data_IF_527093321600
#
_entry.id   IF_527093321600
#
_cell.length_a   1.000
_cell.length_b   1.000
_cell.length_c   1.000
_cell.angle_alpha   90.00
_cell.angle_beta   90.00
_cell.angle_gamma   90.00
#
_symmetry.space_group_name_H-M   'P 1'
#
loop_
_entity.id
_entity.type
_entity.pdbx_description
1 polymer ?
#
# COMPACT_ATOMS: atom_id res chain seq x y z
N UNK A 1 -35.60 38.02 -36.84
CA UNK A 1 -34.60 37.99 -35.67
C UNK A 1 -33.77 36.51 -35.89
N UNK A 2 -32.49 36.97 -35.94
CA UNK A 2 -31.11 36.35 -36.06
C UNK A 2 -31.32 35.75 -34.89
N UNK A 3 -30.85 33.76 -34.84
CA UNK A 3 -30.10 32.86 -33.92
C UNK A 3 -28.80 33.27 -34.23
N UNK A 4 -28.60 34.28 -33.22
CA UNK A 4 -27.02 33.41 -32.86
C UNK A 4 -26.34 32.42 -32.54
N UNK A 5 -25.30 31.75 -33.33
CA UNK A 5 -24.99 30.61 -32.62
C UNK A 5 -24.32 30.54 -31.34
N UNK A 6 -24.90 29.29 -30.55
CA UNK A 6 -24.08 29.21 -29.05
C UNK A 6 -22.93 29.47 -29.55
N UNK A 7 -22.04 29.93 -28.14
CA UNK A 7 -20.85 30.11 -28.06
C UNK A 7 -20.30 28.50 -27.90
N UNK A 8 -19.40 28.14 -29.41
CA UNK A 8 -18.14 26.65 -29.18
C UNK A 8 -17.13 27.29 -28.37
N UNK A 9 -17.13 27.83 -27.76
CA UNK A 9 -15.55 28.45 -27.56
C UNK A 9 -15.51 27.61 -25.89
N UNK A 10 -16.83 27.42 -25.14
CA UNK A 10 -16.75 26.72 -23.60
C UNK A 10 -16.15 25.19 -23.18
N UNK A 11 -16.60 24.53 -24.92
CA UNK A 11 -16.25 22.86 -24.31
C UNK A 11 -14.93 22.15 -24.78
N UNK A 12 -13.66 23.95 -25.08
CA UNK A 12 -12.23 23.54 -25.33
C UNK A 12 -11.45 23.29 -23.72
N UNK A 13 -12.07 24.19 -22.85
CA UNK A 13 -11.12 24.63 -21.89
C UNK A 13 -11.24 23.55 -20.53
N UNK A 14 -12.31 22.62 -20.14
CA UNK A 14 -12.93 21.81 -19.13
C UNK A 14 -11.82 20.57 -18.82
N UNK A 15 -11.24 19.62 -20.08
CA UNK A 15 -10.38 18.51 -20.21
C UNK A 15 -9.20 18.90 -19.97
N UNK A 16 -8.70 20.32 -19.72
CA UNK A 16 -6.90 20.65 -19.29
C UNK A 16 -7.16 20.34 -17.90
N UNK A 17 -7.27 20.64 -17.25
CA UNK A 17 -7.70 20.72 -15.50
C UNK A 17 -6.91 19.52 -15.25
N UNK A 18 -7.46 18.08 -15.40
CA UNK A 18 -7.22 17.32 -14.69
C UNK A 18 -6.14 15.82 -15.60
N UNK A 19 -5.72 16.28 -16.80
CA UNK A 19 -4.67 15.58 -17.66
C UNK A 19 -3.70 15.28 -16.79
N UNK A 20 -3.18 15.99 -15.93
CA UNK A 20 -1.31 15.58 -15.35
C UNK A 20 -1.93 14.62 -13.78
N UNK A 21 -3.35 14.50 -13.81
CA UNK A 21 -3.32 14.10 -12.65
C UNK A 21 -3.02 12.14 -12.36
N UNK A 22 -3.13 11.27 -13.48
CA UNK A 22 -2.55 10.31 -13.69
C UNK A 22 -0.64 10.08 -14.14
N UNK A 23 -0.39 11.37 -14.57
CA UNK A 23 0.64 11.15 -14.00
C UNK A 23 1.73 11.79 -12.82
N UNK A 24 0.97 12.41 -12.09
CA UNK A 24 1.38 12.40 -10.66
C UNK A 24 1.45 11.86 -10.13
N UNK A 25 0.24 11.08 -10.03
CA UNK A 25 0.30 9.35 -9.18
C UNK A 25 1.07 8.03 -9.50
N UNK A 26 0.97 8.18 -11.33
CA UNK A 26 1.97 7.27 -11.57
C UNK A 26 3.24 7.21 -11.27
N UNK A 27 4.05 8.62 -11.58
CA UNK A 27 5.20 9.20 -11.24
C UNK A 27 5.36 9.07 -9.43
N UNK A 28 4.61 9.45 -8.47
CA UNK A 28 4.81 8.99 -6.96
C UNK A 28 4.83 7.41 -6.84
N UNK A 29 3.97 6.60 -7.76
CA UNK A 29 4.32 5.04 -7.46
C UNK A 29 5.58 4.61 -7.94
N UNK A 30 5.67 5.02 -9.29
CA UNK A 30 7.43 5.02 -9.56
C UNK A 30 8.86 5.07 -9.04
N UNK A 31 8.54 6.06 -8.01
CA UNK A 31 9.94 6.38 -7.18
C UNK A 31 9.63 6.37 -5.93
N UNK A 32 8.59 5.30 -5.46
CA UNK A 32 8.58 4.32 -4.18
C UNK A 32 9.57 3.66 -3.61
N UNK A 33 10.69 3.24 -4.56
CA UNK A 33 12.02 3.15 -4.22
C UNK A 33 13.00 3.99 -3.73
N UNK A 34 12.75 5.30 -3.97
CA UNK A 34 13.61 6.68 -4.18
C UNK A 34 12.73 7.14 -2.67
N UNK A 35 12.77 6.89 -1.77
CA UNK A 35 11.77 7.58 -0.95
C UNK A 35 11.41 9.35 -0.73
N UNK A 36 12.68 9.83 -0.65
CA UNK A 36 13.02 10.97 -0.42
C UNK A 36 12.21 11.87 -1.43
N UNK A 37 12.64 11.52 -2.82
CA UNK A 37 12.10 11.85 -4.20
C UNK A 37 10.70 11.64 -4.43
N UNK A 38 10.01 10.54 -4.07
CA UNK A 38 8.58 9.98 -3.69
C UNK A 38 7.85 11.19 -3.04
N UNK A 39 8.69 11.41 -1.79
CA UNK A 39 7.66 12.24 -0.88
C UNK A 39 8.04 13.76 -1.62
N UNK A 40 8.89 14.08 -2.43
CA UNK A 40 8.87 15.19 -2.71
C UNK A 40 8.13 15.52 -4.07
N UNK A 41 7.82 14.55 -4.79
CA UNK A 41 6.53 14.24 -5.44
C UNK A 41 5.17 14.53 -5.17
N UNK A 42 5.13 13.87 -3.73
CA UNK A 42 4.12 14.05 -3.16
C UNK A 42 3.53 15.10 -2.56
N UNK A 43 4.72 16.09 -2.50
CA UNK A 43 4.21 17.26 -1.74
C UNK A 43 4.30 18.16 -3.24
N UNK A 44 4.96 18.35 -4.11
CA UNK A 44 4.39 19.19 -4.98
C UNK A 44 3.01 18.68 -6.00
N UNK A 45 2.77 17.58 -5.76
CA UNK A 45 1.21 17.12 -6.36
C UNK A 45 0.13 17.83 -5.21
N UNK A 46 0.59 17.94 -3.71
CA UNK A 46 -0.44 18.43 -2.91
C UNK A 46 -0.67 20.06 -3.06
N UNK A 47 0.72 20.39 -3.25
CA UNK A 47 0.68 21.99 -3.35
C UNK A 47 -0.01 22.03 -4.95
N UNK A 48 0.20 21.94 -5.99
CA UNK A 48 -0.21 22.00 -7.27
C UNK A 48 -2.01 21.87 -7.22
N UNK A 49 -2.33 20.48 -6.32
CA UNK A 49 -3.75 20.66 -6.15
C UNK A 49 -4.47 21.50 -5.47
N UNK A 50 -3.15 21.89 -4.16
CA UNK A 50 -3.92 23.30 -3.89
C UNK A 50 -3.81 24.73 -4.71
N UNK A 51 -2.93 24.96 -5.31
CA UNK A 51 -2.89 26.11 -5.84
C UNK A 51 -4.26 25.94 -6.82
N UNK A 52 -4.28 25.03 -7.97
CA UNK A 52 -5.13 24.76 -8.53
C UNK A 52 -7.05 24.90 -7.84
N UNK A 53 -7.37 24.60 -6.39
CA UNK A 53 -8.13 25.04 -5.52
C UNK A 53 -8.75 26.18 -5.58
N UNK A 54 -7.25 26.94 -5.02
CA UNK A 54 -7.41 28.51 -5.17
C UNK A 54 -7.78 29.67 -5.93
N UNK A 55 -7.38 29.31 -7.66
CA UNK A 55 -7.92 29.97 -8.27
C UNK A 55 -9.15 30.03 -9.05
N UNK A 56 -9.75 30.79 -8.58
CA UNK A 56 -11.51 30.78 -8.80
C UNK A 56 -11.69 30.51 -10.56
N UNK A 57 -10.75 30.43 -11.36
CA UNK A 57 -11.40 30.06 -12.29
C UNK A 57 -11.29 28.79 -12.69
N UNK A 58 -10.37 27.92 -11.94
CA UNK A 58 -10.57 26.30 -11.83
C UNK A 58 -11.26 26.01 -10.49
N UNK A 59 -11.86 26.17 -9.82
CA UNK A 59 -12.23 25.56 -8.86
C UNK A 59 -13.95 25.13 -9.36
N UNK A 60 -13.90 25.71 -10.22
CA UNK A 60 -15.27 25.29 -11.37
C UNK A 60 -15.00 23.81 -12.07
N UNK A 61 -13.93 24.08 -13.00
CA UNK A 61 -13.28 23.23 -13.69
C UNK A 61 -13.21 21.56 -12.27
N UNK A 62 -12.01 21.81 -11.47
CA UNK A 62 -11.73 20.65 -10.56
C UNK A 62 -12.98 20.17 -9.63
N UNK A 63 -13.99 21.00 -9.48
CA UNK A 63 -15.67 20.95 -8.88
C UNK A 63 -16.26 19.94 -9.99
N UNK A 64 -16.04 20.31 -11.26
CA UNK A 64 -16.79 19.32 -12.29
C UNK A 64 -16.00 18.57 -12.19
N UNK A 65 -14.46 18.08 -12.38
CA UNK A 65 -14.15 16.62 -12.00
C UNK A 65 -14.04 15.80 -11.41
N UNK A 66 -14.29 16.62 -9.84
CA UNK A 66 -14.11 15.62 -8.55
C UNK A 66 -15.28 16.01 -8.64
N UNK A 67 -16.50 15.39 -8.40
CA UNK A 67 -18.18 15.73 -7.88
C UNK A 67 -17.88 15.36 -6.13
N UNK A 68 -19.03 16.12 -5.67
CA UNK A 68 -18.96 16.28 -3.88
C UNK A 68 -19.26 14.47 -3.30
N UNK A 69 -19.79 13.68 -3.79
CA UNK A 69 -19.40 12.28 -3.41
C UNK A 69 -17.72 12.02 -2.92
N UNK A 70 -17.14 12.33 -4.57
CA UNK A 70 -15.74 11.95 -4.52
C UNK A 70 -14.94 13.14 -3.38
N UNK A 71 -15.55 14.07 -3.33
CA UNK A 71 -14.66 15.13 -2.05
C UNK A 71 -14.99 14.79 -0.99
N UNK A 72 -15.91 14.10 -0.64
CA UNK A 72 -16.46 13.42 0.88
C UNK A 72 -16.20 12.37 1.61
N UNK A 73 -16.09 11.69 0.68
CA UNK A 73 -15.67 9.96 0.72
C UNK A 73 -14.15 10.49 0.83
N UNK A 74 -13.45 10.87 -0.07
CA UNK A 74 -11.97 10.93 -0.28
C UNK A 74 -11.57 11.66 1.30
N UNK A 75 -12.27 12.82 1.55
CA UNK A 75 -12.25 13.44 3.27
C UNK A 75 -12.13 12.76 4.35
N UNK A 76 -13.18 12.35 4.38
CA UNK A 76 -13.64 11.82 5.64
C UNK A 76 -12.33 10.03 5.44
N UNK A 77 -11.97 9.39 4.50
CA UNK A 77 -11.40 8.67 4.85
C UNK A 77 -9.97 8.71 5.15
N UNK A 78 -9.59 10.09 4.44
CA UNK A 78 -8.56 10.92 5.85
C UNK A 78 -8.67 11.14 6.83
N UNK A 79 -10.10 11.69 7.43
CA UNK A 79 -10.08 12.07 8.54
C UNK A 79 -9.75 10.57 9.76
N UNK A 80 -10.46 9.68 9.12
CA UNK A 80 -10.39 8.45 9.96
C UNK A 80 -8.73 7.83 9.46
N UNK A 81 -7.91 8.47 9.32
CA UNK A 81 -6.54 8.10 9.30
C UNK A 81 -5.82 8.88 10.13
N UNK A 82 -6.01 10.40 10.02
CA UNK A 82 -5.37 11.13 10.28
C UNK A 82 -5.90 11.47 11.93
N UNK A 83 -7.05 11.97 12.10
CA UNK A 83 -7.90 12.28 13.33
C UNK A 83 -7.29 11.54 14.72
N UNK A 84 -7.22 10.41 14.11
CA UNK A 84 -6.89 9.32 15.50
C UNK A 84 -5.19 9.59 15.83
N UNK A 85 -4.81 10.15 15.22
CA UNK A 85 -3.01 10.50 15.62
C UNK A 85 -2.81 11.55 15.90
N UNK A 86 -3.71 13.12 15.58
CA UNK A 86 -3.94 14.03 16.05
C UNK A 86 -4.44 14.32 17.55
N UNK A 87 -5.26 13.64 17.30
CA UNK A 87 -6.17 12.67 19.24
C UNK A 87 -4.52 12.39 20.23
N UNK A 88 -4.21 11.38 19.55
CA UNK A 88 -2.85 10.31 20.22
C UNK A 88 -1.50 11.38 20.55
N UNK A 89 -1.03 12.52 19.18
CA UNK A 89 -0.39 13.24 19.54
C UNK A 89 -0.64 14.13 20.89
N UNK A 90 -1.32 14.44 21.67
CA UNK A 90 -1.48 15.29 22.53
C UNK A 90 -1.01 14.45 24.03
N UNK A 91 -1.27 13.37 23.73
CA UNK A 91 -1.13 12.83 24.77
C UNK A 91 0.20 11.44 24.65
N UNK A 92 1.11 12.34 23.66
CA UNK A 92 2.09 11.20 23.42
C UNK A 92 3.60 11.43 24.52
N UNK A 93 4.02 10.75 24.52
CA UNK A 93 5.31 10.69 25.32
C UNK A 93 6.24 11.77 24.88
N UNK A 94 6.11 12.54 23.69
CA UNK A 94 7.32 13.39 22.82
C UNK A 94 6.23 14.10 21.83
N UNK A 95 5.32 15.00 22.35
CA UNK A 95 4.61 15.55 21.89
C UNK A 95 4.69 16.54 20.68
N UNK A 96 5.93 17.39 20.85
CA UNK A 96 6.60 18.23 19.62
C UNK A 96 6.73 17.48 18.76
N UNK A 97 7.44 16.03 18.95
CA UNK A 97 7.32 15.07 17.48
C UNK A 97 6.32 14.88 17.05
N UNK A 98 5.40 14.53 17.81
CA UNK A 98 4.04 13.36 17.41
C UNK A 98 3.54 15.05 16.42
N UNK A 99 3.04 15.81 17.02
CA UNK A 99 2.40 16.72 16.43
C UNK A 99 3.22 17.25 14.90
N UNK A 100 4.33 17.68 15.09
CA UNK A 100 5.28 17.91 13.87
C UNK A 100 5.25 16.14 12.50
N UNK A 101 5.03 15.04 13.35
CA UNK A 101 4.18 14.23 12.28
C UNK A 101 3.28 14.43 11.62
N UNK A 102 1.92 14.39 12.50
CA UNK A 102 0.70 14.75 12.33
C UNK A 102 0.21 16.25 11.31
N UNK A 103 0.83 17.12 11.71
CA UNK A 103 0.75 17.91 10.63
C UNK A 103 1.53 17.83 9.54
N UNK A 104 2.75 17.36 9.59
CA UNK A 104 3.18 17.19 8.10
C UNK A 104 2.72 15.56 7.72
N UNK A 105 1.05 15.11 7.65
CA UNK A 105 0.57 14.54 7.24
C UNK A 105 -0.80 15.04 6.63
N UNK A 106 -0.82 16.46 6.78
CA UNK A 106 -1.98 17.10 6.45
C UNK A 106 -1.57 17.04 4.55
N UNK A 107 -0.52 16.64 4.30
CA UNK A 107 0.10 17.09 2.80
C UNK A 107 -0.84 15.94 2.30
N UNK A 108 -1.40 14.75 2.65
CA UNK A 108 -1.52 13.81 2.20
C UNK A 108 -3.21 14.12 1.89
N UNK A 109 -3.96 15.30 2.39
CA UNK A 109 -5.33 15.27 1.98
C UNK A 109 -5.70 15.92 0.54
N UNK A 110 -4.92 17.15 -0.04
CA UNK A 110 -4.95 17.28 -1.13
C UNK A 110 -4.44 16.76 -2.36
N UNK A 111 -3.89 15.66 -1.89
CA UNK A 111 -2.96 14.78 -2.32
C UNK A 111 -4.19 13.79 -2.56
N UNK A 112 -4.45 12.97 -2.06
CA UNK A 112 -5.55 12.51 -2.00
C UNK A 112 -6.63 12.75 -3.30
N UNK A 113 -7.13 14.23 -3.12
CA UNK A 113 -7.74 14.89 -3.86
C UNK A 113 -7.51 14.35 -5.52
N UNK A 114 -6.04 14.69 -5.41
CA UNK A 114 -5.52 14.79 -6.85
C UNK A 114 -5.55 13.29 -7.49
N UNK A 115 -5.35 12.68 -6.77
CA UNK A 115 -5.32 10.67 -6.73
C UNK A 115 -6.66 10.45 -7.21
N UNK A 116 -7.56 11.32 -6.35
CA UNK A 116 -9.42 10.73 -6.91
C UNK A 116 -9.26 11.65 -8.46
N UNK A 117 -9.31 12.71 -8.67
CA UNK A 117 -9.53 13.18 -9.58
C UNK A 117 -8.44 12.48 -11.27
N UNK A 118 -7.55 11.59 -10.71
CA UNK A 118 -6.60 10.46 -11.90
C UNK A 118 -7.56 9.14 -12.08
N UNK A 119 -8.82 9.37 -11.21
CA UNK A 119 -9.75 8.12 -11.33
C UNK A 119 -10.99 8.47 -12.25
N UNK A 120 -11.18 10.37 -12.09
CA UNK A 120 -12.26 10.34 -12.31
C UNK A 120 -13.44 10.30 -13.15
N UNK A 121 -12.78 9.80 -14.67
CA UNK A 121 -13.26 9.77 -15.67
C UNK A 121 -12.84 8.23 -15.98
N UNK A 122 -13.10 7.75 -17.68
CA UNK A 122 -12.82 6.56 -18.02
C UNK A 122 -11.43 6.38 -18.51
N UNK A 123 -11.16 7.91 -19.26
CA UNK A 123 -9.34 8.26 -20.11
C UNK A 123 -8.56 8.07 -19.03
N UNK A 124 -8.64 9.03 -17.85
CA UNK A 124 -7.71 9.01 -16.56
C UNK A 124 -7.42 7.50 -15.99
N UNK A 125 -8.93 7.42 -15.40
CA UNK A 125 -8.76 5.91 -14.59
C UNK A 125 -8.07 4.68 -15.57
N UNK A 126 -8.54 4.36 -16.95
CA UNK A 126 -7.63 3.63 -17.51
C UNK A 126 -6.30 3.65 -17.77
N UNK A 127 -5.47 5.07 -17.82
CA UNK A 127 -4.47 5.25 -17.66
C UNK A 127 -3.66 5.18 -16.40
N UNK A 128 -4.33 6.07 -15.39
CA UNK A 128 -3.54 5.08 -14.11
C UNK A 128 -3.77 4.07 -13.76
N UNK A 129 -4.66 3.14 -14.17
CA UNK A 129 -4.96 1.47 -13.63
C UNK A 129 -4.14 1.21 -14.48
N UNK A 130 -3.98 1.05 -15.59
CA UNK A 130 -3.09 0.38 -16.78
C UNK A 130 -1.45 0.81 -16.70
N UNK A 131 -1.55 1.84 -15.97
CA UNK A 131 0.06 2.42 -15.33
C UNK A 131 0.70 1.88 -14.21
N UNK A 132 -0.38 2.08 -13.23
CA UNK A 132 0.00 0.90 -12.15
C UNK A 132 0.05 -0.60 -12.66
N UNK A 133 -0.59 -1.29 -13.21
CA UNK A 133 -0.03 -2.74 -13.62
C UNK A 133 1.04 -2.81 -14.33
N UNK A 134 1.56 -1.62 -15.11
CA UNK A 134 2.53 -1.60 -16.06
C UNK A 134 4.06 -1.24 -14.47
N UNK A 135 3.81 -0.84 -14.18
CA UNK A 135 4.96 -0.58 -12.78
C UNK A 135 4.73 -2.10 -11.88
N UNK A 136 3.60 -2.15 -11.86
CA UNK A 136 3.81 -3.87 -10.95
C UNK A 136 4.26 -4.83 -12.08
N UNK A 137 4.37 -4.57 -13.21
CA UNK A 137 4.75 -6.15 -14.53
C UNK A 137 6.17 -5.53 -14.66
N UNK A 138 6.79 -4.42 -14.48
CA UNK A 138 8.41 -3.99 -14.71
C UNK A 138 9.03 -4.67 -13.08
N UNK A 139 8.24 -3.91 -12.35
CA UNK A 139 9.14 -4.35 -10.64
C UNK A 139 8.85 -6.10 -10.63
N UNK A 140 8.43 -6.59 -11.22
CA UNK A 140 7.93 -8.35 -10.81
C UNK A 140 9.30 -8.79 -11.86
N UNK A 141 9.14 -8.17 -12.85
CA UNK A 141 10.62 -8.38 -14.27
C UNK A 141 11.53 -7.99 -13.86
N UNK A 142 12.01 -7.16 -13.14
CA UNK A 142 12.96 -7.12 -12.49
C UNK A 142 13.45 -7.39 -10.94
N UNK A 143 12.52 -8.01 -10.61
CA UNK A 143 12.62 -9.20 -9.70
C UNK A 143 13.32 -10.41 -9.73
N UNK A 144 12.60 -11.10 -10.91
CA UNK A 144 13.27 -12.14 -11.90
C UNK A 144 14.24 -12.09 -12.38
N UNK A 145 14.67 -11.14 -13.42
CA UNK A 145 16.04 -10.76 -13.68
C UNK A 145 17.16 -10.61 -12.50
N UNK A 146 16.88 -10.51 -11.22
CA UNK A 146 17.61 -10.52 -10.05
C UNK A 146 18.05 -11.80 -9.77
N UNK A 147 16.52 -12.91 -9.30
CA UNK A 147 16.87 -13.84 -9.23
C UNK A 147 17.91 -14.54 -10.42
N UNK A 148 17.59 -14.17 -11.74
CA UNK A 148 18.63 -14.97 -12.41
C UNK A 148 20.03 -14.76 -12.47
N UNK A 149 19.80 -13.04 -12.46
CA UNK A 149 21.42 -12.75 -12.80
C UNK A 149 22.13 -12.08 -11.18
N UNK A 150 21.37 -12.47 -9.94
CA UNK A 150 22.23 -12.07 -8.69
C UNK A 150 22.15 -10.67 -8.64
N UNK A 151 21.89 -9.16 -9.41
CA UNK A 151 21.73 -8.15 -9.34
C UNK A 151 20.27 -7.76 -10.25
N UNK A 152 19.69 -6.69 -9.26
CA UNK A 152 18.28 -5.74 -10.01
C UNK A 152 19.16 -4.94 -11.07
N UNK A 153 18.82 -4.90 -12.24
CA UNK A 153 19.18 -4.09 -13.35
C UNK A 153 18.29 -2.64 -12.86
N UNK A 154 17.56 -2.20 -12.33
CA UNK A 154 16.53 -0.94 -11.82
C UNK A 154 17.26 -0.36 -10.82
N UNK A 155 17.80 -1.11 -9.99
CA UNK A 155 18.01 -1.36 -8.62
C UNK A 155 19.42 -0.84 -8.92
N UNK A 156 20.27 -1.60 -9.38
CA UNK A 156 21.83 -0.85 -9.98
C UNK A 156 22.05 0.55 -10.53
N UNK A 157 21.05 0.87 -11.68
CA UNK A 157 20.79 1.74 -12.62
C UNK A 157 20.64 2.87 -11.48
N UNK A 158 19.64 2.85 -10.49
CA UNK A 158 18.60 3.85 -9.13
C UNK A 158 20.62 4.21 -8.71
N UNK A 159 20.91 2.97 -8.33
CA UNK A 159 22.16 3.19 -7.13
C UNK A 159 23.40 4.27 -8.17
N UNK A 160 23.32 3.94 -9.07
CA UNK A 160 24.73 4.32 -9.96
C UNK A 160 23.94 6.08 -10.29
N UNK A 161 22.47 6.07 -10.39
CA UNK A 161 22.59 8.02 -10.94
C UNK A 161 22.41 8.68 -9.68
N UNK A 162 22.36 8.01 -8.77
CA UNK A 162 22.23 8.92 -7.26
C UNK A 162 23.89 8.65 -6.98
N UNK A 163 25.00 7.98 -6.98
CA UNK A 163 25.61 8.03 -6.55
C UNK A 163 26.47 9.16 -7.60
N UNK A 164 26.17 9.36 -9.08
CA UNK A 164 26.49 10.18 -9.69
C UNK A 164 26.15 11.85 -9.63
N UNK A 165 25.19 12.08 -9.02
CA UNK A 165 24.33 13.03 -9.08
C UNK A 165 24.64 13.58 -7.42
N UNK A 166 25.09 12.67 -6.31
CA UNK A 166 25.08 13.37 -5.07
C UNK A 166 26.24 12.58 -4.12
N UNK A 167 27.11 11.22 -4.79
CA UNK A 167 28.25 10.91 -4.50
C UNK A 167 27.97 10.23 -3.40
N UNK A 168 26.47 9.76 -2.95
CA UNK A 168 25.83 8.91 -1.96
C UNK A 168 25.77 7.86 -2.36
N UNK A 169 25.88 6.44 -1.88
CA UNK A 169 25.43 5.03 -2.42
C UNK A 169 23.96 5.18 -2.01
N UNK A 170 23.28 4.49 -2.51
CA UNK A 170 21.70 4.37 -2.71
C UNK A 170 20.99 3.33 -1.22
N UNK A 171 21.99 2.49 -1.07
CA UNK A 171 22.03 1.15 0.40
C UNK A 171 23.42 1.16 0.84
N UNK A 172 24.06 1.50 2.09
CA UNK A 172 25.08 1.07 2.27
C UNK A 172 25.26 -0.39 2.60
N UNK A 173 26.43 -0.94 2.86
CA UNK A 173 26.33 -2.62 3.44
C UNK A 173 26.02 -2.48 4.92
N UNK A 174 25.99 -1.75 5.96
CA UNK A 174 25.56 -1.79 7.25
C UNK A 174 23.71 -1.59 7.38
N UNK A 175 23.16 -1.50 6.33
CA UNK A 175 21.93 -0.68 6.05
C UNK A 175 21.22 -2.01 5.44
N UNK A 176 21.69 -3.43 5.17
CA UNK A 176 21.38 -4.22 4.09
C UNK A 176 20.53 -5.32 5.44
N UNK A 177 19.29 -5.04 5.30
CA UNK A 177 18.34 -5.90 5.81
C UNK A 177 17.82 -7.14 5.18
N UNK A 178 17.26 -6.96 3.91
CA UNK A 178 17.13 -8.02 3.39
C UNK A 178 18.16 -8.43 2.71
N UNK A 179 19.37 -9.06 3.26
CA UNK A 179 20.15 -9.92 2.68
C UNK A 179 19.76 -11.17 2.52
N UNK A 180 20.30 -11.53 1.49
CA UNK A 180 19.74 -12.81 0.84
C UNK A 180 18.42 -12.98 0.34
N UNK A 181 17.84 -12.11 -0.11
CA UNK A 181 16.17 -12.12 -0.54
C UNK A 181 16.00 -11.10 -1.76
N UNK A 182 15.10 -11.72 -3.01
CA UNK A 182 14.97 -10.78 -4.14
C UNK A 182 14.12 -9.61 -3.43
N UNK A 183 15.01 -8.21 -3.85
CA UNK A 183 14.57 -6.79 -3.54
C UNK A 183 14.00 -6.58 -4.48
N UNK A 184 14.28 -6.52 -5.61
CA UNK A 184 14.09 -6.00 -7.12
C UNK A 184 14.83 -4.61 -7.22
N UNK A 185 14.11 -3.37 -7.39
CA UNK A 185 14.19 -1.94 -7.33
C UNK A 185 14.07 -1.33 -6.11
N UNK A 186 13.96 -2.07 -5.18
CA UNK A 186 13.66 -1.52 -3.96
C UNK A 186 15.37 -1.61 -2.89
N UNK A 187 15.87 -2.65 -3.26
CA UNK A 187 17.38 -3.14 -3.15
C UNK A 187 16.98 -3.91 -1.23
N UNK A 188 18.45 -4.21 -0.93
CA UNK A 188 18.27 -4.65 0.07
C UNK A 188 18.29 -3.79 1.33
N UNK A 189 18.15 -2.91 1.50
CA UNK A 189 17.85 -1.50 2.65
C UNK A 189 16.63 -1.38 2.93
N UNK A 190 15.76 -1.82 1.58
CA UNK A 190 14.16 -1.92 1.85
C UNK A 190 13.14 -2.72 1.16
N UNK A 191 13.23 -3.67 1.81
CA UNK A 191 12.58 -5.21 1.03
C UNK A 191 10.93 -5.06 1.83
N UNK A 192 10.34 -4.07 0.45
CA UNK A 192 9.43 -3.79 0.89
C UNK A 192 8.54 -4.42 -0.52
N UNK A 193 9.30 -5.06 -1.33
CA UNK A 193 8.85 -5.30 -2.63
C UNK A 193 7.81 -6.11 -3.23
N UNK A 194 8.07 -7.41 -1.80
CA UNK A 194 6.80 -8.40 -1.99
C UNK A 194 5.85 -8.09 -1.74
N UNK A 195 5.85 -7.07 -0.47
CA UNK A 195 4.55 -7.05 0.13
C UNK A 195 3.65 -5.76 -1.03
N UNK A 196 4.80 -4.50 -1.63
CA UNK A 196 4.14 -3.84 -2.48
C UNK A 196 4.06 -4.49 -3.74
N UNK A 197 4.55 -5.65 -4.45
CA UNK A 197 3.50 -6.10 -5.37
C UNK A 197 2.49 -6.89 -5.24
N UNK A 198 2.12 -7.39 -4.01
CA UNK A 198 1.12 -8.38 -3.51
C UNK A 198 -0.13 -6.99 -3.32
N UNK A 199 0.06 -5.50 -2.89
CA UNK A 199 -1.05 -4.71 -3.13
C UNK A 199 -1.30 -4.40 -4.31
N UNK A 200 -0.56 -3.92 -5.27
CA UNK A 200 -0.52 -3.79 -6.58
C UNK A 200 -0.92 -4.76 -7.47
N UNK A 201 -1.16 -5.96 -7.20
CA UNK A 201 -1.18 -7.37 -8.43
C UNK A 201 -2.31 -7.11 -8.97
N UNK A 202 -3.69 -6.49 -7.95
CA UNK A 202 -5.40 -6.60 -8.43
C UNK A 202 -5.07 -5.86 -9.82
N UNK A 203 -4.84 -4.37 -10.08
CA UNK A 203 -4.09 -3.84 -11.26
C UNK A 203 -3.75 -5.30 -12.53
N UNK A 204 -2.86 -5.54 -12.31
CA UNK A 204 -2.07 -6.45 -12.71
C UNK A 204 -2.77 -7.43 -13.54
N UNK A 205 -3.44 -8.44 -12.47
CA UNK A 205 -4.27 -9.31 -12.74
C UNK A 205 -5.09 -9.22 -13.46
N UNK A 206 -6.26 -8.03 -13.13
CA UNK A 206 -7.76 -7.46 -13.72
C UNK A 206 -7.17 -6.91 -15.29
N UNK A 207 -5.80 -6.30 -15.23
CA UNK A 207 -5.78 -5.99 -16.54
C UNK A 207 -5.91 -6.90 -17.47
N UNK A 208 -4.61 -7.89 -17.15
CA UNK A 208 -4.70 -9.18 -18.08
C UNK A 208 -5.29 -9.70 -18.42
N UNK A 209 -6.97 -10.03 -17.52
CA UNK A 209 -7.56 -10.78 -17.28
C UNK A 209 -8.62 -9.88 -18.25
N UNK A 210 -8.68 -9.02 -18.54
CA UNK A 210 -9.33 -8.33 -19.89
C UNK A 210 -8.86 -8.32 -20.96
N UNK A 211 -7.73 -8.14 -20.86
CA UNK A 211 -7.32 -8.07 -22.30
C UNK A 211 -6.68 -9.76 -23.12
N UNK A 212 -6.75 -10.57 -22.23
CA UNK A 212 -6.17 -12.06 -23.07
C UNK A 212 -6.89 -13.13 -21.75
N UNK A 213 -8.20 -12.88 -21.24
CA UNK A 213 -9.66 -13.54 -20.54
C UNK A 213 -8.57 -14.64 -20.04
N UNK A 214 -8.80 -15.66 -19.54
CA UNK A 214 -8.32 -16.94 -18.48
C UNK A 214 -6.60 -17.23 -18.62
N UNK A 215 -6.05 -16.98 -19.48
CA UNK A 215 -4.96 -17.56 -19.95
C UNK A 215 -4.12 -15.72 -18.95
N UNK A 216 -4.67 -14.72 -19.64
CA UNK A 216 -3.60 -13.65 -19.33
C UNK A 216 -3.56 -13.70 -17.85
N UNK A 217 -4.88 -13.46 -17.13
CA UNK A 217 -5.08 -13.69 -15.76
C UNK A 217 -3.59 -14.36 -15.30
N UNK A 218 -4.22 -15.89 -15.71
CA UNK A 218 -2.96 -16.78 -15.46
C UNK A 218 -1.59 -16.63 -15.34
N UNK A 219 -0.94 -16.26 -16.53
CA UNK A 219 0.72 -15.75 -16.52
C UNK A 219 0.61 -14.59 -16.19
N UNK A 220 -0.22 -13.27 -15.77
CA UNK A 220 0.09 -12.70 -14.99
C UNK A 220 0.07 -12.62 -13.63
N UNK A 221 -0.63 -13.64 -13.11
CA UNK A 221 -0.62 -14.59 -11.82
C UNK A 221 0.79 -15.47 -11.26
N UNK A 222 0.84 -15.48 -12.38
CA UNK A 222 2.21 -16.68 -12.02
C UNK A 222 3.42 -16.18 -12.39
N UNK A 223 3.83 -15.19 -13.27
CA UNK A 223 4.54 -14.04 -13.31
C UNK A 223 4.59 -13.23 -11.90
N UNK A 224 3.60 -12.30 -11.33
CA UNK A 224 4.03 -11.31 -9.91
C UNK A 224 3.98 -13.08 -8.98
N UNK A 225 3.40 -14.03 -8.94
CA UNK A 225 3.73 -15.17 -8.14
C UNK A 225 4.81 -15.14 -7.51
N UNK A 226 5.67 -15.38 -8.40
CA UNK A 226 6.94 -15.89 -8.38
C UNK A 226 8.02 -14.77 -8.01
N UNK A 227 8.09 -13.40 -8.03
CA UNK A 227 8.84 -12.65 -8.23
C UNK A 227 8.24 -11.81 -6.40
N UNK A 228 6.90 -12.69 -5.96
CA UNK A 228 6.19 -12.42 -4.62
C UNK A 228 6.89 -13.23 -3.78
N UNK A 229 7.02 -15.08 -4.40
CA UNK A 229 7.30 -15.89 -3.70
C UNK A 229 9.14 -15.96 -3.32
N UNK A 230 9.70 -15.45 -3.83
CA UNK A 230 11.39 -14.88 -4.23
C UNK A 230 11.36 -13.76 -3.30
N UNK A 231 10.74 -12.57 -3.23
CA UNK A 231 11.11 -11.54 -2.15
C UNK A 231 10.63 -12.19 -0.61
N UNK A 232 10.57 -13.53 -0.47
CA UNK A 232 10.51 -14.45 1.09
C UNK A 232 10.24 -13.30 2.30
N UNK A 233 8.57 -12.64 1.90
CA UNK A 233 7.73 -12.28 2.95
C UNK A 233 6.26 -13.37 2.95
N UNK A 234 6.40 -13.90 4.26
CA UNK A 234 5.08 -14.41 4.61
C UNK A 234 3.78 -14.07 4.25
N UNK A 235 3.53 -12.29 5.22
CA UNK A 235 2.61 -11.71 4.64
C UNK A 235 2.16 -11.46 3.65
N UNK A 236 3.43 -11.15 2.30
CA UNK A 236 3.28 -10.84 1.16
C UNK A 236 2.68 -12.21 0.29
N UNK A 237 3.09 -13.64 1.08
CA UNK A 237 2.41 -14.69 0.72
C UNK A 237 0.55 -15.14 0.83
N UNK A 238 0.46 -14.52 2.07
CA UNK A 238 -0.75 -14.24 2.24
C UNK A 238 -2.10 -13.34 1.62
N UNK A 239 -1.27 -12.03 1.60
CA UNK A 239 -1.68 -10.76 0.87
C UNK A 239 -1.74 -11.25 -0.21
N UNK A 240 -1.65 -12.15 -1.30
CA UNK A 240 -1.09 -12.14 -2.54
C UNK A 240 -2.09 -13.37 -2.94
N UNK A 241 -2.43 -14.66 -1.71
CA UNK A 241 -3.51 -15.55 -2.12
C UNK A 241 -4.77 -15.17 -1.86
N UNK A 242 -5.20 -14.03 -1.18
CA UNK A 242 -6.00 -13.25 -1.32
C UNK A 242 -6.45 -12.43 -2.57
N UNK A 243 -5.39 -12.10 -3.09
CA UNK A 243 -5.64 -11.32 -4.67
C UNK A 243 -5.44 -12.21 -5.50
N UNK A 244 -5.48 -13.36 -5.45
CA UNK A 244 -5.82 -14.74 -6.24
C UNK A 244 -7.46 -14.95 -6.05
N UNK A 245 -7.64 -15.16 -4.89
CA UNK A 245 -8.91 -15.99 -4.43
C UNK A 245 -10.11 -14.64 -5.25
N UNK A 246 -9.30 -13.56 -4.62
CA UNK A 246 -10.38 -12.48 -4.95
C UNK A 246 -10.81 -11.95 -6.49
N UNK A 247 -9.48 -11.58 -7.16
CA UNK A 247 -9.44 -11.43 -8.73
C UNK A 247 -10.17 -13.07 -9.60
N UNK A 248 -9.30 -13.65 -8.83
CA UNK A 248 -9.37 -14.96 -9.81
C UNK A 248 -10.97 -16.19 -9.52
N UNK A 249 -12.07 -15.57 -8.50
CA UNK A 249 -13.28 -16.70 -8.32
C UNK A 249 -14.31 -15.92 -9.62
N UNK A 250 -14.08 -15.12 -9.96
CA UNK A 250 -15.36 -14.66 -10.50
C UNK A 250 -15.03 -14.90 -11.90
N UNK A 251 -13.99 -15.15 -12.65
CA UNK A 251 -13.09 -15.47 -13.96
C UNK A 251 -13.08 -16.82 -14.12
N UNK A 252 -12.65 -17.66 -13.28
CA UNK A 252 -12.29 -19.28 -13.24
C UNK A 252 -13.66 -19.90 -12.77
N UNK A 253 -14.39 -19.65 -11.99
CA UNK A 253 -15.23 -20.64 -11.04
C UNK A 253 -14.30 -21.30 -10.20
N UNK A 254 -15.06 -22.18 -9.47
CA UNK A 254 -14.76 -22.97 -8.43
C UNK A 254 -13.71 -24.10 -9.16
N UNK A 255 -14.03 -24.93 -9.90
CA UNK A 255 -13.51 -26.02 -10.37
C UNK A 255 -12.28 -25.23 -11.12
N UNK A 256 -12.18 -24.01 -11.58
CA UNK A 256 -10.80 -23.83 -12.60
C UNK A 256 -9.94 -23.10 -11.10
N UNK A 257 -10.23 -22.14 -9.94
CA UNK A 257 -9.81 -21.80 -8.94
C UNK A 257 -8.82 -23.17 -8.21
N UNK A 258 -9.97 -24.35 -7.56
CA UNK A 258 -9.10 -25.13 -7.17
C UNK A 258 -8.28 -25.58 -7.88
N UNK A 259 -7.84 -25.77 -9.48
CA UNK A 259 -6.98 -26.73 -10.22
C UNK A 259 -5.63 -25.52 -9.97
N UNK A 260 -6.13 -24.28 -9.99
CA UNK A 260 -5.25 -22.98 -9.63
C UNK A 260 -4.18 -23.25 -8.17
N UNK A 261 -4.72 -23.28 -7.69
CA UNK A 261 -4.53 -23.50 -6.08
C UNK A 261 -3.78 -24.60 -6.01
N UNK A 262 -4.13 -26.02 -6.32
CA UNK A 262 -2.88 -26.84 -6.35
C UNK A 262 -1.59 -26.75 -7.38
N UNK A 263 -1.80 -25.90 -8.78
CA UNK A 263 -1.07 -25.78 -9.27
C UNK A 263 0.00 -24.87 -8.76
N UNK A 264 -0.58 -23.79 -7.75
CA UNK A 264 0.07 -23.01 -6.93
C UNK A 264 1.28 -23.57 -5.81
N UNK A 265 0.12 -24.64 -4.81
CA UNK A 265 1.21 -25.78 -3.94
C UNK A 265 2.06 -26.78 -4.77
N UNK A 266 1.74 -26.96 -5.78
CA UNK A 266 3.01 -27.61 -6.75
C UNK A 266 4.03 -26.87 -6.84
N UNK A 267 3.77 -25.54 -7.55
CA UNK A 267 4.97 -24.31 -8.07
C UNK A 267 5.71 -23.98 -6.83
N UNK A 268 4.92 -24.13 -5.25
CA UNK A 268 5.84 -22.97 -4.06
C UNK A 268 6.94 -24.39 -3.63
N UNK A 269 5.99 -25.79 -4.00
CA UNK A 269 7.17 -26.52 -3.83
C UNK A 269 7.87 -27.08 -4.40
N UNK A 270 8.36 -26.92 -5.96
CA UNK A 270 9.15 -26.82 -6.76
C UNK A 270 9.91 -26.08 -6.34
N UNK A 271 9.79 -24.28 -5.96
CA UNK A 271 10.34 -23.67 -6.04
C UNK A 271 11.18 -23.51 -4.28
N UNK A 272 11.04 -24.51 -3.92
CA UNK A 272 11.58 -25.02 -2.41
C UNK A 272 12.78 -25.78 -3.20
N UNK A 273 12.31 -26.84 -3.88
CA UNK A 273 13.67 -27.36 -4.27
C UNK A 273 14.48 -26.88 -5.11
N UNK A 274 14.46 -25.68 -5.57
CA UNK A 274 15.53 -24.81 -6.55
C UNK A 274 16.05 -23.88 -6.00
N UNK A 275 15.25 -23.20 -4.92
CA UNK A 275 15.83 -21.90 -4.19
C UNK A 275 15.65 -22.28 -2.60
N UNK A 276 16.87 -22.03 -1.62
CA UNK A 276 17.26 -22.19 -0.53
C UNK A 276 16.98 -21.39 0.35
N UNK A 277 16.23 -20.14 -0.37
CA UNK A 277 15.07 -19.29 0.55
C UNK A 277 13.95 -19.85 0.73
N UNK A 278 13.23 -20.10 -0.22
CA UNK A 278 12.14 -20.64 -0.27
C UNK A 278 11.84 -21.67 0.30
N UNK A 279 12.85 -22.61 0.92
CA UNK A 279 12.95 -24.30 1.47
C UNK A 279 12.85 -23.72 2.86
N UNK A 280 13.81 -22.74 3.57
CA UNK A 280 14.40 -21.73 4.36
C UNK A 280 13.01 -21.42 5.17
N UNK A 281 12.05 -20.67 4.66
CA UNK A 281 11.04 -20.32 4.80
C UNK A 281 9.95 -20.99 4.95
N UNK A 282 9.61 -21.89 3.95
CA UNK A 282 8.79 -23.18 4.43
C UNK A 282 9.20 -23.92 5.50
N UNK A 283 10.47 -24.55 5.74
CA UNK A 283 10.91 -25.00 6.98
C UNK A 283 10.63 -24.22 8.20
N UNK A 284 11.25 -23.12 8.30
CA UNK A 284 10.86 -22.17 9.34
C UNK A 284 9.26 -22.22 9.77
N UNK A 285 8.65 -22.16 8.48
CA UNK A 285 6.79 -22.42 9.32
C UNK A 285 6.39 -23.24 9.45
N UNK A 286 6.40 -24.48 8.50
CA UNK A 286 6.09 -25.83 8.98
C UNK A 286 6.11 -26.21 10.77
N UNK A 287 7.28 -25.96 11.45
CA UNK A 287 6.66 -26.46 12.64
C UNK A 287 5.52 -25.33 13.68
N UNK A 288 5.03 -24.73 12.94
CA UNK A 288 3.96 -24.02 13.75
C UNK A 288 2.82 -24.93 14.07
N UNK A 289 2.56 -26.13 12.81
CA UNK A 289 1.58 -26.98 12.57
C UNK A 289 1.74 -27.90 13.60
N UNK A 290 2.85 -27.97 14.10
CA UNK A 290 3.16 -28.74 15.88
C UNK A 290 1.97 -28.27 17.00
N UNK A 291 1.54 -26.93 16.43
CA UNK A 291 0.97 -26.00 17.85
C UNK A 291 1.13 -26.10 19.43
N UNK A 292 2.62 -26.18 19.44
CA UNK A 292 3.70 -25.65 20.42
C UNK A 292 3.71 -24.09 20.43
N UNK A 293 4.32 -23.67 21.26
CA UNK A 293 3.96 -22.43 21.79
C UNK A 293 5.20 -21.55 20.89
N UNK A 294 6.45 -22.29 21.20
CA UNK A 294 7.87 -22.21 21.01
C UNK A 294 8.14 -22.14 19.50
N UNK A 295 7.24 -23.09 19.21
CA UNK A 295 7.75 -23.21 17.19
C UNK A 295 6.43 -22.32 17.10
N UNK A 296 5.21 -21.71 17.40
CA UNK A 296 4.52 -20.85 16.80
C UNK A 296 5.45 -19.64 16.86
N UNK A 297 5.99 -19.26 17.67
CA UNK A 297 6.65 -18.35 18.05
C UNK A 297 8.22 -17.72 17.00
N UNK A 298 8.52 -19.21 16.94
CA UNK A 298 9.61 -19.12 15.48
C UNK A 298 8.98 -18.91 14.31
N UNK A 299 8.10 -19.56 13.90
CA UNK A 299 7.18 -19.26 12.99
C UNK A 299 6.80 -17.82 12.83
N UNK A 300 6.49 -17.13 13.74
CA UNK A 300 5.97 -15.61 13.95
C UNK A 300 7.40 -14.85 13.50
N UNK A 301 8.84 -15.23 13.99
CA UNK A 301 9.70 -14.60 13.43
C UNK A 301 9.96 -13.51 14.86
N UNK A 302 9.76 -14.44 16.22
CA UNK A 302 9.43 -13.06 17.04
C UNK A 302 8.16 -12.56 17.14
N UNK A 303 7.66 -12.42 16.29
CA UNK A 303 6.64 -11.41 16.78
C UNK A 303 5.40 -11.19 18.01
N UNK A 304 5.50 -12.69 18.24
CA UNK A 304 4.87 -12.81 20.25
C UNK A 304 4.83 -11.78 20.58
N UNK A 305 6.13 -11.94 20.61
CA UNK A 305 7.19 -10.46 22.13
C UNK A 305 6.77 -9.44 21.73
N UNK A 306 6.60 -9.19 20.40
CA UNK A 306 6.21 -7.55 20.11
C UNK A 306 4.37 -7.47 20.26
N UNK A 307 3.80 -8.61 19.45
CA UNK A 307 2.29 -8.45 20.08
C UNK A 307 2.06 -8.32 21.73
N UNK A 308 3.15 -9.18 22.60
CA UNK A 308 2.67 -9.22 24.25
C UNK A 308 3.24 -7.60 24.53
N UNK A 309 4.28 -7.32 24.22
CA UNK A 309 4.35 -5.74 24.14
C UNK A 309 3.55 -4.55 24.00
N UNK A 310 2.69 -4.90 22.59
CA UNK A 310 1.55 -4.36 22.34
C UNK A 310 0.36 -4.09 22.95
N UNK A 311 0.64 -5.09 23.64
CA UNK A 311 -0.93 -5.48 24.68
C UNK A 311 -0.61 -4.91 25.73
N UNK A 312 0.77 -5.16 26.31
CA UNK A 312 0.84 -4.05 27.54
C UNK A 312 0.89 -2.49 27.71
N UNK A 313 0.85 -2.22 25.99
CA UNK A 313 0.90 -0.73 25.95
C UNK A 313 -0.85 0.09 26.06
N UNK A 314 -1.85 -1.44 25.50
CA UNK A 314 -3.18 -1.02 25.32
C UNK A 314 -3.39 -1.25 26.39
N UNK A 315 -2.83 -1.59 27.52
CA UNK A 315 -3.40 -1.91 29.04
C UNK A 315 -2.99 -0.30 29.74
N UNK A 316 -1.87 -0.22 29.34
CA UNK A 316 -1.56 1.28 30.21
C UNK A 316 -2.38 2.58 29.39
N UNK A 317 -2.37 2.24 28.21
CA UNK A 317 -2.76 3.70 27.57
C UNK A 317 -4.17 3.48 26.66
N UNK A 318 -5.05 2.44 27.45
CA UNK A 318 -6.37 1.89 26.55
C UNK A 318 -6.95 2.84 25.36
N UNK A 319 -7.43 4.34 25.84
CA UNK A 319 -8.28 5.42 25.60
C UNK A 319 -7.22 5.83 23.94
N UNK A 320 -6.10 6.77 24.50
CA UNK A 320 -5.18 6.86 23.28
C UNK A 320 -4.31 6.45 22.76
N UNK A 321 -4.01 5.59 23.46
CA UNK A 321 -2.25 4.60 22.99
C UNK A 321 -1.36 5.65 23.00
N UNK A 322 -0.42 5.18 23.22
CA UNK A 322 1.07 6.07 23.67
C UNK A 322 1.78 6.86 22.73
N UNK A 323 0.78 7.32 21.75
CA UNK A 323 0.71 8.55 21.12
C UNK A 323 1.37 7.85 19.54
N UNK A 324 0.86 8.42 18.34
CA UNK A 324 1.24 8.09 16.95
C UNK A 324 2.85 7.89 16.73
N UNK A 325 3.85 6.58 16.24
CA UNK A 325 5.01 6.25 16.25
C UNK A 325 5.65 6.57 17.87
N UNK A 326 4.68 6.40 19.24
CA UNK A 326 5.35 6.16 20.20
C UNK A 326 5.72 4.70 20.61
N UNK A 327 5.55 4.07 19.93
CA UNK A 327 5.78 2.37 20.26
C UNK A 327 7.15 2.55 20.29
N UNK A 328 7.95 2.15 19.68
CA UNK A 328 9.41 2.52 20.42
C UNK A 328 9.68 2.73 21.50
N UNK A 329 9.48 3.79 21.77
CA UNK A 329 9.53 4.82 23.10
C UNK A 329 9.04 4.01 24.00
N UNK A 330 8.04 3.84 23.88
CA UNK A 330 7.37 3.03 25.41
C UNK A 330 7.58 1.21 25.34
N UNK A 331 8.22 0.81 24.15
CA UNK A 331 8.59 -0.67 23.72
C UNK A 331 10.38 -1.07 25.16
N UNK A 332 10.62 -0.21 25.70
CA UNK A 332 11.87 -0.29 26.89
C UNK A 332 10.84 -0.88 28.93
N UNK A 333 9.29 0.02 28.70
CA UNK A 333 8.73 -0.48 29.67
C UNK A 333 7.68 -1.78 29.33
N UNK A 334 7.44 -1.95 28.00
CA UNK A 334 6.65 -3.15 27.90
C UNK A 334 7.37 -4.43 27.11
N UNK A 335 8.72 -4.28 26.97
CA UNK A 335 9.27 -5.83 26.42
C UNK A 335 9.20 -6.54 27.74
N UNK A 336 8.92 -7.47 27.31
CA UNK A 336 8.86 -8.85 28.36
C UNK A 336 10.10 -9.72 28.42
N UNK A 337 11.00 -9.22 28.13
CA UNK A 337 12.04 -9.73 28.26
C UNK A 337 13.09 -8.85 28.35
N UNK A 338 12.46 -7.59 28.84
CA UNK A 338 13.99 -6.35 29.47
C UNK A 338 14.68 -6.52 28.57
N UNK A 339 15.10 -6.12 27.60
CA UNK A 339 16.02 -6.12 26.68
C UNK A 339 16.77 -7.29 26.46
N UNK A 340 16.66 -8.60 26.96
CA UNK A 340 16.98 -9.74 26.57
C UNK A 340 16.98 -10.51 25.00
N UNK A 341 18.15 -10.57 24.41
CA UNK A 341 17.62 -10.99 23.29
C UNK A 341 16.71 -10.48 22.16
N UNK A 342 17.61 -10.12 21.28
CA UNK A 342 16.29 -9.65 20.26
C UNK A 342 16.37 -10.00 18.57
N UNK A 343 15.31 -10.71 18.20
CA UNK A 343 15.45 -11.75 17.11
C UNK A 343 15.55 -11.05 15.85
N UNK A 344 15.41 -9.54 15.89
CA UNK A 344 15.40 -8.54 14.83
C UNK A 344 16.60 -7.91 14.86
N UNK A 345 17.59 -7.58 15.98
CA UNK A 345 18.93 -6.93 16.24
C UNK A 345 18.56 -6.20 17.48
N UNK A 346 19.93 -5.18 17.56
CA UNK A 346 19.47 -4.30 18.90
C UNK A 346 18.61 -3.52 18.70
N UNK A 347 18.03 -2.93 19.49
CA UNK A 347 17.13 -1.66 19.68
C UNK A 347 16.07 -2.69 20.06
N UNK A 348 15.22 -0.97 19.86
CA UNK A 348 13.38 -0.87 20.02
C UNK A 348 12.91 -1.94 19.21
N UNK A 349 11.60 -2.67 19.22
CA UNK A 349 10.85 -2.84 17.93
C UNK A 349 9.90 -1.33 17.88
N UNK A 350 9.77 -1.18 16.81
CA UNK A 350 9.55 0.30 15.72
C UNK A 350 8.25 -0.12 15.99
N UNK A 351 7.46 -1.26 15.81
CA UNK A 351 5.88 -0.96 15.85
C UNK A 351 5.42 -2.80 15.87
N UNK A 352 4.10 -2.59 15.61
CA UNK A 352 3.46 -3.86 16.63
C UNK A 352 3.60 -5.20 15.15
N UNK A 353 3.72 -4.76 13.78
CA UNK A 353 3.80 -5.81 12.77
C UNK A 353 2.23 -6.19 12.78
N UNK A 354 1.12 -5.75 13.66
CA UNK A 354 -0.30 -6.29 13.03
C UNK A 354 -0.93 -5.07 12.95
N UNK A 355 -1.89 -4.68 12.29
CA UNK A 355 -2.77 -3.70 12.12
C UNK A 355 -3.54 -2.96 13.04
N UNK A 356 -4.24 -4.08 13.71
CA UNK A 356 -5.24 -3.67 15.23
C UNK A 356 -4.35 -3.27 15.63
N UNK A 357 -3.36 -4.10 16.54
CA UNK A 357 -2.32 -4.01 17.40
C UNK A 357 -1.87 -2.70 17.40
N UNK A 358 -1.38 -2.47 16.35
CA UNK A 358 -0.57 -0.74 15.72
C UNK A 358 -1.27 -0.34 15.92
N UNK A 359 -2.85 0.17 15.86
CA UNK A 359 -3.85 1.22 15.46
C UNK A 359 -3.96 1.34 17.37
N UNK A 360 -4.71 0.05 18.20
CA UNK A 360 -4.37 0.34 19.64
C UNK A 360 -3.31 0.60 20.23
N UNK A 361 -2.36 0.28 20.16
CA UNK A 361 -0.97 0.34 20.88
C UNK A 361 -0.71 2.11 20.72
N UNK A 362 -0.71 2.39 19.24
CA UNK A 362 -0.14 3.94 18.86
C UNK A 362 -1.33 5.02 19.42
N UNK A 363 -2.71 4.62 19.45
CA UNK A 363 -3.81 5.14 19.12
C UNK A 363 -4.62 4.75 20.27
N UNK A 364 -5.04 4.07 20.72
CA UNK A 364 -5.71 3.28 21.67
C UNK A 364 -7.41 3.34 20.96
N UNK A 365 -8.58 3.09 21.59
CA UNK A 365 -9.40 1.99 21.45
C UNK A 365 -10.20 3.62 20.42
N UNK A 366 -10.00 4.87 20.80
CA UNK A 366 -10.56 6.24 20.15
C UNK A 366 -10.04 5.62 18.37
N UNK A 367 -9.10 5.56 18.11
CA UNK A 367 -8.27 5.72 16.83
C UNK A 367 -8.68 4.24 16.30
N UNK A 368 -8.82 2.95 16.68
CA UNK A 368 -9.49 2.13 16.31
C UNK A 368 -11.13 1.91 15.81
N UNK A 369 -12.30 2.45 16.63
CA UNK A 369 -13.26 3.05 16.84
C UNK A 369 -13.31 4.49 15.30
N UNK A 370 -12.46 5.04 15.47
CA UNK A 370 -12.52 5.93 14.44
C UNK A 370 -11.73 5.58 12.93
N UNK A 371 -11.21 4.60 12.84
CA UNK A 371 -10.66 3.85 11.32
C UNK A 371 -11.60 2.82 11.26
N UNK A 372 -12.55 2.29 12.33
CA UNK A 372 -13.67 1.80 12.21
C UNK A 372 -14.85 1.86 11.25
N UNK A 373 -14.85 3.22 11.90
CA UNK A 373 -15.94 4.00 11.19
C UNK A 373 -15.18 4.67 9.51
N UNK A 374 -14.37 4.72 9.50
CA UNK A 374 -13.85 5.33 7.86
C UNK A 374 -14.21 3.96 7.26
N UNK A 375 -13.83 2.65 7.59
CA UNK A 375 -13.97 1.74 6.80
C UNK A 375 -15.47 1.21 6.52
N UNK A 376 -16.14 1.23 8.00
CA UNK A 376 -17.88 1.44 7.19
C UNK A 376 -18.49 2.36 6.79
N UNK A 377 -17.76 3.44 6.36
CA UNK A 377 -18.14 4.37 5.66
C UNK A 377 -17.85 3.93 4.19
N UNK A 378 -16.25 3.62 3.65
CA UNK A 378 -16.32 3.06 2.53
C UNK A 378 -16.84 1.88 2.50
N UNK A 379 -17.20 0.90 3.20
CA UNK A 379 -18.19 -0.29 2.71
C UNK A 379 -19.67 0.42 2.89
N UNK A 380 -19.97 1.11 3.32
CA UNK A 380 -21.67 2.12 3.13
C UNK A 380 -21.66 2.11 1.54
N UNK A 381 -20.66 2.68 0.92
CA UNK A 381 -20.22 3.53 0.01
C UNK A 381 -20.61 2.50 -1.22
N UNK A 382 -19.58 1.48 -1.19
CA UNK A 382 -19.55 0.52 -2.08
C UNK A 382 -20.99 -0.53 -1.80
N UNK A 383 -21.75 -0.96 -1.09
CA UNK A 383 -22.94 -1.22 -0.48
C UNK A 383 -23.75 -0.33 -1.77
N UNK A 384 -24.21 0.65 -1.54
CA UNK A 384 -24.94 2.07 -2.16
C UNK A 384 -24.55 1.76 -3.89
N UNK A 385 -23.52 2.03 -4.20
CA UNK A 385 -22.84 1.99 -5.37
C UNK A 385 -23.78 1.08 -6.41
N UNK A 386 -23.79 1.59 -7.45
CA UNK A 386 -24.18 0.66 -8.91
C UNK A 386 -23.44 -0.34 -8.98
N UNK A 387 -23.76 -1.64 -10.01
CA UNK A 387 -22.95 -2.46 -10.45
C UNK A 387 -21.53 -1.84 -11.57
N UNK A 388 -22.11 -0.93 -12.18
CA UNK A 388 -20.66 -0.39 -12.97
C UNK A 388 -19.91 0.47 -12.18
N UNK A 389 -20.04 1.13 -11.06
CA UNK A 389 -19.32 1.95 -10.38
C UNK A 389 -18.23 1.15 -9.41
N UNK A 390 -19.34 0.10 -9.13
CA UNK A 390 -18.10 -1.52 -8.20
C UNK A 390 -17.59 -1.90 -9.38
N UNK A 391 -17.70 -2.12 -10.42
CA UNK A 391 -16.32 -2.54 -11.48
C UNK A 391 -16.15 -1.53 -11.86
N UNK A 392 -15.92 -0.99 -12.00
CA UNK A 392 -15.12 0.52 -11.47
C UNK A 392 -13.81 0.34 -11.44
N UNK A 393 -14.68 0.61 -9.82
CA UNK A 393 -14.17 1.09 -8.45
C UNK A 393 -12.66 -0.27 -8.19
N UNK A 394 -13.24 -1.81 -8.71
CA UNK A 394 -12.94 -3.08 -8.14
C UNK A 394 -12.02 -3.54 -8.29
N UNK A 395 -10.57 -2.51 -9.16
CA UNK A 395 -9.24 -2.85 -9.14
C UNK A 395 -8.88 -2.18 -7.44
N UNK A 396 -8.81 -0.90 -7.32
CA UNK A 396 -8.82 -0.35 -6.49
C UNK A 396 -9.27 -0.75 -4.82
N UNK A 397 -10.45 -1.37 -4.94
CA UNK A 397 -11.18 -1.77 -3.79
C UNK A 397 -10.36 -2.96 -3.12
N UNK A 398 -10.12 -3.97 -4.37
CA UNK A 398 -9.26 -4.84 -4.07
C UNK A 398 -7.80 -4.53 -3.50
N UNK A 399 -7.23 -4.07 -4.29
CA UNK A 399 -5.97 -3.22 -3.63
C UNK A 399 -6.07 -3.13 -2.29
N UNK A 400 -7.26 -1.86 -2.31
CA UNK A 400 -7.31 -1.54 -0.50
C UNK A 400 -7.22 -2.56 0.55
N UNK A 401 -8.51 -3.61 0.08
CA UNK A 401 -8.91 -4.51 1.02
C UNK A 401 -7.83 -5.46 1.47
N UNK A 402 -7.03 -6.17 0.38
CA UNK A 402 -5.48 -6.83 0.62
C UNK A 402 -4.25 -6.24 1.52
N UNK A 403 -4.81 -4.91 1.32
CA UNK A 403 -3.01 -4.08 1.97
C UNK A 403 -3.74 -3.90 3.52
N UNK A 404 -4.67 -4.05 3.78
CA UNK A 404 -5.44 -3.45 5.31
C UNK A 404 -5.68 -4.65 5.42
N UNK A 405 -5.56 -6.06 4.98
CA UNK A 405 -5.70 -6.95 6.43
C UNK A 405 -5.03 -7.62 6.99
N UNK A 406 -5.66 -7.56 8.72
CA UNK A 406 -5.58 -7.91 9.56
C UNK A 406 -4.19 -8.37 9.79
N UNK A 407 -4.30 -9.70 9.06
CA UNK A 407 -3.00 -10.49 9.21
C UNK A 407 -1.92 -9.99 8.38
N UNK A 408 -1.89 -8.76 7.73
CA UNK A 408 -0.56 -8.27 7.11
C UNK A 408 0.63 -7.62 8.12
N UNK A 409 0.89 -8.24 8.50
CA UNK A 409 2.19 -8.03 9.18
C UNK A 409 3.45 -7.56 8.90
N UNK A 410 3.29 -7.24 7.37
CA UNK A 410 4.50 -6.37 6.46
C UNK A 410 3.78 -4.87 7.24
N UNK A 411 2.78 -4.54 7.50
CA UNK A 411 2.74 -2.96 7.12
C UNK A 411 2.28 -2.11 8.34
N UNK A 412 3.37 -1.36 8.20
CA UNK A 412 3.77 -0.21 9.15
C UNK A 412 2.53 0.55 9.16
N UNK A 413 1.11 0.85 9.90
CA UNK A 413 0.46 1.83 9.56
C UNK A 413 0.55 3.20 9.32
N UNK A 414 1.03 3.49 10.51
CA UNK A 414 0.85 5.22 11.34
C UNK A 414 2.50 5.42 9.75
N UNK A 415 3.52 4.59 9.56
CA UNK A 415 5.12 5.35 8.89
C UNK A 415 4.46 5.88 7.41
N UNK A 416 5.30 6.73 7.28
CA UNK A 416 5.23 7.28 5.79
C UNK A 416 4.96 6.58 4.91
N UNK A 417 5.75 5.88 4.66
CA UNK A 417 5.49 4.56 3.26
C UNK A 417 4.18 4.48 2.85
N UNK A 418 3.59 3.61 4.29
CA UNK A 418 2.63 2.49 4.09
C UNK A 418 1.47 3.30 4.01
N UNK A 419 1.44 4.48 4.99
CA UNK A 419 0.22 5.34 5.20
C UNK A 419 -0.01 5.90 3.52
N UNK A 420 1.11 5.94 2.94
CA UNK A 420 0.87 6.59 1.68
C UNK A 420 0.44 5.87 0.77
N UNK A 421 1.02 4.45 0.97
CA UNK A 421 0.26 3.74 -0.05
C UNK A 421 -1.05 3.59 0.38
N UNK A 422 -1.41 2.94 1.79
CA UNK A 422 -2.95 3.20 1.99
C UNK A 422 -3.90 4.42 1.77
N UNK A 423 -3.42 5.44 2.02
CA UNK A 423 -4.38 6.35 1.25
C UNK A 423 -4.37 7.07 -0.07
N UNK A 424 -3.36 6.36 -0.93
CA UNK A 424 -2.98 6.44 -2.37
C UNK A 424 -4.29 5.43 -2.78
N UNK A 425 -4.38 4.24 -2.15
CA UNK A 425 -5.53 3.06 -2.57
C UNK A 425 -6.72 3.35 -2.11
N UNK A 426 -7.11 4.28 -0.89
CA UNK A 426 -8.48 4.44 -0.59
C UNK A 426 -8.62 5.63 -1.36
N UNK A 427 -7.43 6.94 -2.16
CA UNK A 427 -8.09 8.00 -2.88
C UNK A 427 -8.84 7.62 -4.13
N UNK A 428 -7.73 5.99 -5.01
CA UNK A 428 -8.22 5.77 -6.17
C UNK A 428 -9.55 4.72 -5.80
N UNK A 429 -9.59 4.23 -5.01
CA UNK A 429 -11.17 3.79 -4.30
C UNK A 429 -12.11 4.11 -4.54
N UNK A 430 -12.10 5.60 -3.23
CA UNK A 430 -12.93 6.72 -3.58
C UNK A 430 -13.33 7.56 -5.12
N UNK A 431 -12.71 7.93 -5.68
CA UNK A 431 -13.01 8.67 -7.09
C UNK A 431 -13.27 7.74 -7.99
N UNK A 432 -12.67 6.47 -7.91
CA UNK A 432 -12.88 5.08 -9.25
C UNK A 432 -14.90 5.22 -8.51
N UNK A 433 -15.26 5.01 -7.57
CA UNK A 433 -16.65 4.47 -7.10
C UNK A 433 -17.36 5.38 -7.37
N UNK A 434 -16.95 6.86 -6.82
CA UNK A 434 -18.05 7.95 -7.52
C UNK A 434 -17.43 9.01 -8.69
N UNK A 435 -16.77 8.21 -9.99
CA UNK A 435 -16.93 9.15 -11.07
C UNK A 435 -17.91 9.03 -11.85
N UNK A 436 -18.35 9.45 -12.25
CA UNK A 436 -19.39 10.19 -13.06
C UNK A 436 -19.19 9.30 -14.30
N UNK A 437 -20.48 8.92 -14.77
CA UNK A 437 -20.88 8.10 -15.88
C UNK A 437 -20.59 9.30 -16.93
N UNK A 438 -20.22 9.36 -17.78
CA UNK A 438 -19.95 9.74 -19.17
C UNK A 438 -20.50 9.43 -20.29
#
# INVERSE_FOLDING_TARGET
>A
MANLPADSTSRISAPLAGRWAPAWVLAFVALWPLPGIAEAVLVLAALFAVVRLLQPRMRGAVGATLGVPAWALTSVLFLAYWLPQLLSALDAQEPGRALGKVAGGLRYLPFMWLVAMAVADDARRRVTFAGLAVIAGIWSLDALLQALFSTSPLFWSLHQLKQLLSGHALCLPQDMIGSGRVNGVFGACNPKLGQVLASLSPFLLLLAGRCWGRIGWAVAAMFAGVAILLAGSRASWITYALVLLFTGWRLLGARWMALAVLAAVLGVAALGTGSTQVRERIAATLPALSGKAADINTALAGRGRIWSGALCMVREHPVNGVGVRGFRNAWPECDPTHGQGTEWGDGPALHAHQLVLEILSETGLLGLLLWLMGAAMAWRAWRYADAAARERARPAALALLVTVFPFNTHLAFHSAFWGSVLLLLAALYAGALTARNE
#
